data_IF_957307733974
#
_entry.id   IF_957307733974
#
_cell.length_a   1.000
_cell.length_b   1.000
_cell.length_c   1.000
_cell.angle_alpha   90.00
_cell.angle_beta   90.00
_cell.angle_gamma   90.00
#
_symmetry.space_group_name_H-M   'P 1'
#
loop_
_entity.id
_entity.type
_entity.pdbx_description
1 polymer ?
#
# COMPACT_ATOMS: atom_id res chain seq x y z
N UNK A 1 -11.60 -18.50 -9.83
CA UNK A 1 -11.70 -16.98 -10.13
C UNK A 1 -11.47 -16.30 -8.73
N UNK A 2 -10.76 -15.09 -8.78
CA UNK A 2 -10.11 -15.09 -7.52
C UNK A 2 -10.86 -13.80 -7.09
N UNK A 3 -11.71 -13.86 -5.96
CA UNK A 3 -12.56 -12.85 -5.44
C UNK A 3 -11.67 -11.58 -4.96
N UNK A 4 -12.19 -10.36 -5.42
CA UNK A 4 -11.72 -9.10 -4.78
C UNK A 4 -12.02 -9.01 -3.65
N UNK A 5 -11.24 -8.91 -2.90
CA UNK A 5 -11.06 -8.17 -1.03
C UNK A 5 -11.60 -6.92 -1.14
N UNK A 6 -12.75 -7.03 -1.11
CA UNK A 6 -13.71 -5.79 -0.40
C UNK A 6 -13.82 -4.99 0.56
N UNK A 7 -13.03 -3.79 0.64
CA UNK A 7 -12.85 -2.81 1.55
C UNK A 7 -13.83 -2.68 2.44
N UNK A 8 -13.16 -3.62 4.04
CA UNK A 8 -13.92 -3.90 5.22
C UNK A 8 -13.94 -2.98 6.13
N UNK A 9 -14.80 -2.62 6.31
CA UNK A 9 -15.25 -0.94 7.48
C UNK A 9 -15.60 -1.85 8.31
N UNK A 10 -14.89 -1.72 9.20
CA UNK A 10 -14.73 -2.69 10.90
C UNK A 10 -15.14 -0.74 11.58
N UNK A 11 -16.69 -1.09 12.67
CA UNK A 11 -16.57 0.36 13.41
C UNK A 11 -16.47 -0.13 14.89
N UNK A 12 -16.07 0.55 15.42
CA UNK A 12 -15.96 0.76 17.01
C UNK A 12 -16.62 1.48 17.47
N UNK A 13 -17.70 1.32 18.44
CA UNK A 13 -18.59 2.14 19.54
C UNK A 13 -18.94 1.26 20.89
N UNK A 14 -19.28 2.20 21.31
CA UNK A 14 -19.91 1.89 22.46
C UNK A 14 -21.13 1.43 22.74
N UNK A 15 -21.61 0.50 23.08
CA UNK A 15 -23.11 -0.11 23.29
C UNK A 15 -24.26 0.98 23.58
N UNK A 16 -23.75 2.31 24.51
CA UNK A 16 -24.75 2.54 24.43
C UNK A 16 -24.98 3.50 23.52
N UNK A 17 -23.74 3.79 22.29
CA UNK A 17 -23.97 4.74 21.38
C UNK A 17 -24.48 4.04 19.99
N UNK A 18 -25.62 3.10 20.24
CA UNK A 18 -26.06 2.14 18.98
C UNK A 18 -27.30 2.53 18.48
N UNK A 19 -27.37 3.69 18.92
CA UNK A 19 -28.72 4.43 18.24
C UNK A 19 -27.38 5.69 16.93
N UNK A 20 -26.56 5.66 16.76
CA UNK A 20 -26.09 6.21 16.13
C UNK A 20 -25.25 5.44 14.81
N UNK A 21 -24.87 4.32 15.23
CA UNK A 21 -24.59 3.11 14.19
C UNK A 21 -25.99 3.28 13.41
N UNK A 22 -27.11 2.44 13.89
CA UNK A 22 -28.51 1.91 13.45
C UNK A 22 -28.49 3.25 12.29
N UNK A 23 -28.45 4.89 12.93
CA UNK A 23 -28.55 5.34 11.87
C UNK A 23 -27.46 5.46 10.70
N UNK A 24 -26.55 5.41 10.95
CA UNK A 24 -25.32 5.23 9.95
C UNK A 24 -25.75 4.04 9.07
N UNK A 25 -25.90 2.88 9.56
CA UNK A 25 -26.48 1.67 9.10
C UNK A 25 -27.89 2.34 7.64
N UNK A 26 -28.94 2.95 8.49
CA UNK A 26 -29.81 3.26 7.88
C UNK A 26 -29.21 4.31 6.46
N UNK A 27 -28.80 4.94 6.60
CA UNK A 27 -28.34 5.79 5.64
C UNK A 27 -27.34 5.34 4.74
N UNK A 28 -26.63 4.50 5.08
CA UNK A 28 -25.45 3.27 4.18
C UNK A 28 -26.09 2.34 3.63
N UNK A 29 -27.60 1.90 3.84
CA UNK A 29 -28.40 0.75 3.44
C UNK A 29 -28.46 0.60 1.78
N UNK A 30 -28.31 1.67 1.33
CA UNK A 30 -28.26 0.95 -0.48
C UNK A 30 -27.08 0.53 -0.75
N UNK A 31 -25.26 1.00 -0.26
CA UNK A 31 -24.20 0.57 -0.18
C UNK A 31 -23.93 -1.01 0.06
N UNK A 32 -24.43 -0.91 1.45
CA UNK A 32 -24.18 -2.02 2.16
C UNK A 32 -24.89 -2.97 1.13
N UNK A 33 -26.27 -3.17 0.83
CA UNK A 33 -26.86 -4.37 0.06
C UNK A 33 -26.27 -4.00 -1.49
N UNK A 34 -25.86 -3.24 -2.15
CA UNK A 34 -25.00 -2.93 -2.95
C UNK A 34 -24.09 -4.11 -3.46
N UNK A 35 -22.92 -3.99 -1.95
CA UNK A 35 -21.57 -4.82 -1.29
C UNK A 35 -20.94 -3.49 -1.95
N UNK A 36 -21.48 -2.51 -2.17
CA UNK A 36 -20.23 -1.13 -2.06
C UNK A 36 -19.23 -1.23 -0.97
N UNK A 37 -19.91 -1.44 -0.28
CA UNK A 37 -19.20 -0.93 1.57
C UNK A 37 -19.62 -2.97 2.26
N UNK A 38 -18.83 -3.58 2.66
CA UNK A 38 -18.85 -4.52 3.32
C UNK A 38 -18.24 -4.05 5.09
N UNK A 39 -19.35 -3.37 5.29
CA UNK A 39 -19.83 -2.62 6.71
C UNK A 39 -19.55 -3.84 7.83
N UNK A 40 -19.10 -3.98 8.76
CA UNK A 40 -19.03 -4.99 9.83
C UNK A 40 -19.15 -4.36 11.11
N UNK A 41 -20.07 -4.40 11.86
CA UNK A 41 -19.72 -4.06 13.53
C UNK A 41 -20.77 -5.91 14.04
N UNK A 42 -20.49 -5.42 15.81
CA UNK A 42 -20.81 -6.51 16.81
C UNK A 42 -22.21 -6.91 16.79
N UNK A 43 -23.04 -6.27 16.15
CA UNK A 43 -24.43 -7.04 15.79
C UNK A 43 -24.74 -8.22 15.15
N UNK A 44 -23.27 -8.32 14.07
CA UNK A 44 -22.89 -9.50 13.35
C UNK A 44 -22.98 -11.07 13.81
N UNK A 45 -22.59 -10.58 15.19
CA UNK A 45 -21.89 -11.83 15.99
C UNK A 45 -22.98 -12.85 16.57
N UNK A 46 -22.92 -14.22 16.31
CA UNK A 46 -24.21 -15.50 16.38
C UNK A 46 -24.01 -15.38 17.91
N UNK A 47 -25.65 -15.84 18.13
CA UNK A 47 -25.36 -15.92 19.91
C UNK A 47 -24.87 -17.75 19.94
N UNK A 48 -22.92 -17.42 20.01
CA UNK A 48 -23.15 -18.85 20.85
C UNK A 48 -20.93 -18.41 20.21
N UNK A 49 -20.42 -17.53 19.52
CA UNK A 49 -19.66 -17.19 18.80
C UNK A 49 -18.56 -16.57 20.66
N UNK A 50 -17.26 -16.51 20.85
CA UNK A 50 -16.22 -15.71 21.17
C UNK A 50 -15.85 -14.59 20.56
N UNK A 51 -16.94 -13.43 21.20
CA UNK A 51 -17.49 -12.13 20.33
C UNK A 51 -15.96 -11.18 20.56
N UNK A 52 -15.25 -11.76 21.56
CA UNK A 52 -13.45 -11.36 21.09
C UNK A 52 -12.49 -11.62 20.47
N UNK A 53 -13.02 -12.87 20.04
CA UNK A 53 -11.77 -13.31 18.68
C UNK A 53 -12.50 -13.22 17.33
N UNK A 54 -13.72 -13.36 17.17
CA UNK A 54 -14.46 -12.70 16.23
C UNK A 54 -13.88 -11.08 16.19
N UNK A 55 -13.80 -10.21 17.32
CA UNK A 55 -13.79 -8.65 16.88
C UNK A 55 -12.42 -8.79 16.42
N UNK A 56 -11.19 -9.51 17.03
CA UNK A 56 -9.92 -9.51 16.69
C UNK A 56 -9.98 -10.13 15.17
N UNK A 57 -10.38 -11.10 14.89
CA UNK A 57 -10.00 -11.54 13.84
C UNK A 57 -11.02 -10.76 12.52
N UNK A 58 -11.90 -10.19 12.52
CA UNK A 58 -12.66 -9.09 11.99
C UNK A 58 -11.35 -7.95 11.41
N UNK A 59 -11.22 -7.56 12.56
CA UNK A 59 -10.49 -6.30 12.86
C UNK A 59 -9.14 -6.64 12.04
N UNK A 60 -8.81 -7.68 11.98
CA UNK A 60 -7.65 -8.53 11.50
C UNK A 60 -7.38 -8.12 10.01
N UNK A 61 -8.57 -8.29 9.42
CA UNK A 61 -9.27 -8.46 8.35
C UNK A 61 -9.89 -6.96 7.50
N UNK A 62 -9.60 -6.14 8.48
CA UNK A 62 -10.14 -4.59 8.01
C UNK A 62 -9.31 -3.72 7.67
N UNK A 63 -9.65 -3.13 6.63
CA UNK A 63 -9.09 -2.23 5.73
C UNK A 63 -9.15 -0.32 6.67
N UNK A 64 -10.19 -0.46 6.94
CA UNK A 64 -10.55 1.09 7.24
C UNK A 64 -11.09 0.71 9.09
N UNK A 65 -10.90 1.18 10.11
CA UNK A 65 -11.52 1.32 11.16
C UNK A 65 -12.13 2.74 11.33
N UNK A 66 -13.93 2.70 12.00
CA UNK A 66 -14.17 4.01 12.00
C UNK A 66 -14.50 3.69 12.93
N UNK A 67 -14.20 4.90 14.23
CA UNK A 67 -14.38 4.80 15.42
C UNK A 67 -15.72 6.21 15.91
N UNK A 68 -16.68 5.84 16.38
CA UNK A 68 -17.51 6.38 16.87
C UNK A 68 -17.54 6.79 18.61
N UNK A 69 -16.81 8.28 18.62
CA UNK A 69 -16.34 8.87 19.23
C UNK A 69 -17.28 9.82 20.44
N UNK A 70 -17.49 9.06 21.56
CA UNK A 70 -18.29 9.60 22.99
C UNK A 70 -17.34 9.56 24.11
N UNK A 71 -18.01 10.42 24.81
CA UNK A 71 -17.79 10.21 26.74
C UNK A 71 -17.90 8.53 26.89
N UNK A 72 -18.74 7.98 26.53
CA UNK A 72 -20.04 6.49 26.76
C UNK A 72 -18.19 5.69 26.05
N UNK A 73 -17.78 5.93 25.23
CA UNK A 73 -16.64 4.96 24.00
C UNK A 73 -15.34 5.37 24.80
N UNK A 74 -14.93 6.40 25.32
CA UNK A 74 -13.67 6.53 26.16
C UNK A 74 -13.55 6.37 27.47
N UNK A 75 -15.07 5.88 27.50
CA UNK A 75 -14.85 5.20 29.54
C UNK A 75 -15.74 3.77 29.23
N UNK A 76 -15.01 3.39 28.09
CA UNK A 76 -15.30 1.52 28.11
C UNK A 76 -14.25 1.10 28.15
N UNK A 77 -13.77 0.13 29.43
CA UNK A 77 -12.41 -0.23 29.80
C UNK A 77 -12.13 -1.36 28.52
N UNK A 78 -12.90 -1.97 27.97
CA UNK A 78 -12.49 -2.90 26.73
C UNK A 78 -12.48 -1.82 25.70
N UNK A 79 -12.92 -0.61 25.34
CA UNK A 79 -12.34 -0.39 24.17
C UNK A 79 -11.08 0.54 24.22
N UNK A 80 -10.61 1.12 25.11
CA UNK A 80 -9.38 1.57 25.93
C UNK A 80 -8.25 0.39 26.08
N UNK A 81 -8.59 -0.54 26.59
CA UNK A 81 -7.14 -1.32 27.10
C UNK A 81 -7.26 -2.39 26.07
N UNK A 82 -7.89 -2.56 24.82
CA UNK A 82 -8.26 -3.81 23.84
C UNK A 82 -8.02 -3.27 22.82
N UNK A 83 -9.23 -2.62 22.26
CA UNK A 83 -10.01 -2.68 20.83
C UNK A 83 -8.96 -1.39 20.34
N UNK A 84 -8.94 -0.52 21.36
CA UNK A 84 -8.18 0.96 20.59
C UNK A 84 -6.33 1.05 20.51
N UNK A 85 -5.77 0.24 21.52
CA UNK A 85 -4.77 -0.10 21.04
C UNK A 85 -4.17 -0.87 19.77
N UNK A 86 -5.03 -1.82 19.91
CA UNK A 86 -4.78 -2.78 18.59
C UNK A 86 -5.25 -2.12 17.03
N UNK A 87 -6.10 -1.68 17.27
CA UNK A 87 -6.78 -0.24 16.08
C UNK A 87 -5.30 0.63 15.54
N UNK A 88 -4.74 0.90 16.83
CA UNK A 88 -3.57 1.88 16.70
C UNK A 88 -2.12 1.05 16.55
N UNK A 89 -2.13 0.10 16.40
CA UNK A 89 -0.82 -0.81 16.37
C UNK A 89 -1.21 -1.12 14.29
N UNK A 90 -2.20 -1.39 14.22
CA UNK A 90 -2.36 -1.82 13.11
C UNK A 90 -2.52 -0.43 12.17
N UNK A 91 -2.95 0.60 12.60
CA UNK A 91 -2.56 2.00 11.85
C UNK A 91 -1.21 2.36 11.25
N UNK A 92 0.06 2.37 12.74
CA UNK A 92 0.75 2.23 12.13
C UNK A 92 1.39 1.04 11.95
N UNK A 93 1.47 0.08 12.03
CA UNK A 93 2.27 -1.15 11.58
C UNK A 93 1.63 -1.99 10.07
N UNK A 94 -0.04 -2.01 10.31
CA UNK A 94 -0.43 -3.03 9.04
C UNK A 94 -1.19 -1.69 8.20
N UNK A 95 -1.06 -0.80 7.93
CA UNK A 95 -1.28 0.52 7.03
C UNK A 95 -3.35 0.16 7.03
N UNK A 96 -3.65 0.22 8.33
CA UNK A 96 -5.13 0.35 8.78
C UNK A 96 -5.40 1.72 8.69
N UNK A 97 -6.43 2.08 7.78
CA UNK A 97 -6.80 3.54 7.67
C UNK A 97 -7.69 3.84 8.82
N UNK A 98 -7.38 4.72 9.90
CA UNK A 98 -8.03 4.99 10.87
C UNK A 98 -9.48 6.28 10.83
N UNK A 99 -10.62 6.53 10.96
CA UNK A 99 -10.98 8.26 11.09
C UNK A 99 -12.43 7.78 11.98
N UNK A 100 -12.62 8.57 12.30
CA UNK A 100 -13.36 8.60 13.33
C UNK A 100 -14.67 10.20 13.73
N UNK A 101 -15.47 9.93 14.16
CA UNK A 101 -16.59 11.01 14.58
C UNK A 101 -16.67 11.24 16.16
N UNK A 102 -17.24 12.63 16.28
CA UNK A 102 -17.75 12.77 17.84
C UNK A 102 -18.84 13.08 17.69
N UNK A 103 -19.65 12.20 18.33
CA UNK A 103 -21.10 11.72 18.81
C UNK A 103 -21.31 12.84 19.91
N UNK A 104 -20.45 13.06 21.15
CA UNK A 104 -21.04 14.17 22.01
C UNK A 104 -19.43 14.76 22.63
N UNK A 105 -19.73 15.79 23.45
CA UNK A 105 -18.58 16.20 24.13
C UNK A 105 -18.07 15.73 25.01
N UNK A 106 -16.97 15.36 25.09
CA UNK A 106 -16.10 14.38 26.00
C UNK A 106 -14.69 14.72 25.90
N UNK A 107 -13.95 14.31 26.76
CA UNK A 107 -12.45 14.97 26.99
C UNK A 107 -11.11 14.68 25.75
N UNK A 108 -11.35 14.92 24.76
CA UNK A 108 -10.15 14.65 23.90
C UNK A 108 -8.93 14.82 23.56
N UNK A 109 -8.54 16.24 24.62
CA UNK A 109 -7.42 16.49 24.56
C UNK A 109 -6.14 15.84 24.81
N UNK A 110 -5.31 15.62 24.41
CA UNK A 110 -4.05 14.56 24.45
C UNK A 110 -4.36 13.27 24.20
N UNK A 111 -5.77 12.71 23.75
CA UNK A 111 -6.49 11.07 22.98
C UNK A 111 -5.65 10.81 21.40
N UNK A 112 -4.91 9.95 21.65
CA UNK A 112 -3.94 9.27 20.43
C UNK A 112 -4.88 9.03 19.02
N UNK A 113 -5.98 9.24 19.45
CA UNK A 113 -7.74 9.15 18.41
C UNK A 113 -7.26 10.83 17.63
N UNK A 114 -7.10 11.71 18.16
CA UNK A 114 -6.64 13.26 17.51
C UNK A 114 -5.37 13.51 16.59
N UNK A 115 -5.06 12.66 16.50
CA UNK A 115 -3.77 12.11 15.40
C UNK A 115 -4.44 11.81 14.10
N UNK A 116 -5.38 11.13 14.21
CA UNK A 116 -6.17 10.76 12.60
C UNK A 116 -6.82 11.70 12.26
N UNK A 117 -7.67 11.74 10.86
CA UNK A 117 -8.86 12.85 10.50
C UNK A 117 -10.15 12.37 10.91
N UNK A 118 -11.01 13.26 11.64
CA UNK A 118 -12.39 13.37 12.10
C UNK A 118 -12.95 13.45 10.38
N UNK A 119 -14.34 12.45 10.30
CA UNK A 119 -15.61 12.86 9.21
C UNK A 119 -16.00 13.90 9.01
N UNK A 120 -16.42 14.51 10.19
CA UNK A 120 -16.85 16.03 10.56
C UNK A 120 -16.12 17.05 11.26
N UNK A 121 -16.77 18.50 11.16
CA UNK A 121 -15.42 19.42 12.34
C UNK A 121 -15.88 19.03 13.58
N UNK A 122 -14.93 18.73 14.21
CA UNK A 122 -15.01 18.22 15.59
C UNK A 122 -15.79 19.59 16.74
N UNK A 123 -15.63 20.52 16.36
CA UNK A 123 -16.25 22.27 16.96
C UNK A 123 -17.58 21.92 17.65
N UNK A 124 -18.12 20.64 16.92
CA UNK A 124 -19.75 20.98 17.02
C UNK A 124 -19.95 19.39 17.31
N UNK A 125 -19.98 18.46 18.27
CA UNK A 125 -20.59 17.10 18.46
C UNK A 125 -21.75 16.83 18.15
N UNK A 126 -22.24 15.78 17.14
CA UNK A 126 -23.48 15.50 16.94
C UNK A 126 -24.62 15.53 17.56
N UNK A 127 -24.60 15.40 18.90
CA UNK A 127 -25.44 15.15 19.74
C UNK A 127 -25.76 16.77 20.27
N UNK A 128 -25.08 17.65 19.60
CA UNK A 128 -25.79 19.12 20.33
C UNK A 128 -26.35 19.92 18.67
N UNK A 129 -26.13 19.41 17.36
CA UNK A 129 -26.69 19.79 16.28
C UNK A 129 -28.30 19.47 16.65
N UNK A 130 -29.31 19.88 15.64
CA UNK A 130 -30.94 19.95 15.92
C UNK A 130 -31.13 18.48 14.53
N UNK A 131 -32.24 18.04 15.37
CA UNK A 131 -32.39 16.91 14.51
C UNK A 131 -32.33 17.52 12.73
N UNK A 132 -32.48 18.01 12.47
CA UNK A 132 -32.53 18.00 10.86
C UNK A 132 -30.92 18.46 10.47
N UNK A 133 -30.25 19.02 11.05
CA UNK A 133 -28.56 19.52 11.50
C UNK A 133 -28.39 18.17 11.13
N UNK A 134 -28.05 17.74 12.12
CA UNK A 134 -27.63 16.20 12.63
C UNK A 134 -27.73 15.47 11.26
N UNK A 135 -28.96 14.91 10.95
CA UNK A 135 -29.46 14.40 9.54
C UNK A 135 -28.60 14.82 8.68
N UNK A 136 -28.57 16.13 7.91
CA UNK A 136 -27.57 16.47 6.92
C UNK A 136 -26.12 16.16 7.00
N UNK A 137 -25.81 16.36 8.74
CA UNK A 137 -24.37 16.20 8.88
C UNK A 137 -24.17 14.37 8.73
N UNK A 138 -25.23 14.07 9.15
CA UNK A 138 -24.70 11.93 9.07
C UNK A 138 -24.69 12.07 7.65
N UNK A 139 -25.45 12.53 6.67
CA UNK A 139 -25.59 12.09 5.18
C UNK A 139 -23.98 12.62 4.41
N UNK A 140 -23.47 13.81 4.50
CA UNK A 140 -21.81 13.81 4.61
C UNK A 140 -20.92 13.29 5.20
N UNK A 141 -21.05 12.55 6.25
CA UNK A 141 -19.93 11.85 6.65
C UNK A 141 -20.36 10.58 6.28
N UNK A 142 -21.75 9.60 5.88
CA UNK A 142 -21.55 8.35 4.93
C UNK A 142 -21.41 8.97 3.91
N UNK A 143 -21.35 10.10 2.68
CA UNK A 143 -20.84 10.42 1.92
C UNK A 143 -19.34 10.50 1.68
N UNK A 144 -18.43 10.67 2.85
CA UNK A 144 -17.12 10.45 2.73
C UNK A 144 -16.49 8.95 3.44
N UNK A 145 -17.92 8.13 4.21
CA UNK A 145 -17.12 7.15 4.31
C UNK A 145 -17.49 6.24 3.43
N UNK A 146 -18.79 6.59 1.55
CA UNK A 146 -18.66 5.66 0.69
C UNK A 146 -17.20 6.13 -0.02
N UNK A 147 -16.85 7.70 0.29
CA UNK A 147 -16.09 8.14 -0.53
C UNK A 147 -14.54 6.77 -0.51
N UNK A 148 -14.51 6.98 1.16
CA UNK A 148 -13.24 6.31 1.61
C UNK A 148 -13.44 4.77 1.24
N UNK A 149 -14.51 3.69 1.26
CA UNK A 149 -14.60 2.57 1.09
C UNK A 149 -14.98 2.28 -0.52
N UNK A 150 -15.24 2.86 -1.35
CA UNK A 150 -15.12 2.54 -2.23
C UNK A 150 -13.47 2.32 -2.71
N UNK A 151 -13.80 1.41 -3.39
CA UNK A 151 -12.13 0.86 -3.73
C UNK A 151 -12.11 2.68 -4.68
N UNK A 152 -10.99 2.88 -4.01
CA UNK A 152 -10.34 4.28 -4.45
C UNK A 152 -11.05 4.56 -6.22
N UNK A 153 -11.86 5.51 -6.48
CA UNK A 153 -11.71 5.57 -7.70
C UNK A 153 -10.45 6.13 -8.52
N UNK A 154 -9.79 5.06 -8.82
CA UNK A 154 -8.42 5.10 -8.66
C UNK A 154 -7.80 3.53 -8.12
N UNK A 155 -7.95 2.75 -8.41
CA UNK A 155 -7.15 1.89 -9.43
C UNK A 155 -6.07 2.68 -9.66
N UNK A 156 -4.80 3.19 -9.22
CA UNK A 156 -4.02 4.09 -9.15
C UNK A 156 -2.87 2.55 -10.28
N UNK A 157 -3.41 2.46 -11.38
CA UNK A 157 -2.64 2.11 -12.15
C UNK A 157 -1.60 3.48 -12.66
N UNK A 158 -1.43 4.73 -11.61
CA UNK A 158 -0.93 5.42 -11.67
C UNK A 158 -0.31 5.23 -10.15
N UNK A 159 0.32 4.54 -9.74
CA UNK A 159 1.89 4.60 -8.90
C UNK A 159 3.36 4.24 -9.52
N UNK A 160 3.70 4.90 -10.65
CA UNK A 160 4.46 5.50 -10.79
C UNK A 160 5.67 5.91 -10.41
N UNK A 161 5.09 6.83 -9.60
CA UNK A 161 5.77 8.07 -9.06
C UNK A 161 5.75 7.85 -7.14
N UNK A 162 4.47 6.59 -6.67
CA UNK A 162 4.81 6.06 -5.11
C UNK A 162 4.59 4.46 -5.24
N UNK A 163 4.67 3.66 -4.47
CA UNK A 163 5.76 2.80 -4.13
C UNK A 163 4.08 2.05 -4.26
N UNK A 164 4.45 0.56 -5.02
CA UNK A 164 3.22 -0.13 -5.81
C UNK A 164 2.35 -1.17 -4.26
N UNK A 165 0.96 -1.01 -4.59
CA UNK A 165 0.65 -1.07 -3.00
C UNK A 165 0.06 -2.83 -2.90
N UNK A 166 -0.26 -3.43 -1.72
CA UNK A 166 -1.05 -4.59 -1.72
C UNK A 166 -2.10 -5.35 -2.53
N UNK A 167 -2.64 -4.10 -3.21
CA UNK A 167 -4.03 -4.26 -4.15
C UNK A 167 -3.53 -4.87 -5.66
N UNK A 168 -2.02 -4.51 -6.34
CA UNK A 168 -1.49 -4.77 -7.28
C UNK A 168 -1.48 -6.12 -7.38
N UNK A 169 -1.38 -6.72 -5.89
CA UNK A 169 -0.95 -8.83 -6.46
C UNK A 169 -1.20 -9.31 -7.87
N UNK A 170 -2.62 -9.23 -7.56
CA UNK A 170 -3.11 -9.85 -9.19
C UNK A 170 -2.29 -9.33 -10.24
N UNK A 171 -2.08 -8.26 -10.65
CA UNK A 171 -1.21 -8.24 -11.92
C UNK A 171 -0.33 -8.36 -11.70
N UNK A 172 0.40 -8.56 -10.99
CA UNK A 172 2.06 -8.97 -10.51
C UNK A 172 2.14 -10.60 -10.52
N UNK A 173 0.81 -11.08 -10.05
CA UNK A 173 0.68 -12.41 -10.29
C UNK A 173 0.65 -13.38 -11.84
N UNK A 174 0.10 -12.71 -12.49
CA UNK A 174 -0.07 -13.10 -13.77
C UNK A 174 0.66 -12.17 -15.44
N UNK A 175 1.98 -11.62 -14.33
CA UNK A 175 2.81 -11.36 -15.39
C UNK A 175 4.00 -12.46 -14.64
N UNK A 176 4.78 -12.89 -15.99
CA UNK A 176 5.49 -14.54 -15.96
C UNK A 176 6.99 -13.95 -15.05
N UNK A 177 6.72 -13.02 -14.39
CA UNK A 177 7.81 -12.82 -12.80
C UNK A 177 7.47 -13.83 -11.83
N UNK A 178 6.48 -14.75 -12.18
CA UNK A 178 6.21 -15.73 -10.99
C UNK A 178 7.71 -16.56 -10.93
N UNK A 179 8.39 -16.73 -11.24
CA UNK A 179 10.00 -17.49 -11.41
C UNK A 179 10.79 -16.24 -10.55
N UNK A 180 10.67 -14.75 -11.23
CA UNK A 180 11.57 -14.22 -10.11
C UNK A 180 11.08 -13.94 -8.88
N UNK A 181 9.80 -14.04 -8.60
CA UNK A 181 9.67 -13.69 -6.98
C UNK A 181 9.65 -14.88 -6.49
N UNK A 182 9.48 -16.14 -6.90
CA UNK A 182 9.42 -17.46 -6.49
C UNK A 182 11.08 -17.30 -6.08
N UNK A 183 11.65 -17.04 -6.86
CA UNK A 183 13.81 -17.47 -6.75
C UNK A 183 13.62 -16.11 -5.42
N UNK A 184 13.07 -14.82 -5.38
CA UNK A 184 13.24 -14.01 -4.34
C UNK A 184 12.75 -14.91 -3.09
N UNK A 185 11.40 -15.32 -2.84
CA UNK A 185 11.66 -15.60 -1.71
C UNK A 185 11.80 -16.75 -1.12
N UNK A 186 12.01 -17.40 -1.69
CA UNK A 186 12.67 -19.02 -1.69
C UNK A 186 14.27 -18.35 -1.44
N UNK A 187 14.89 -18.19 -1.79
CA UNK A 187 16.34 -17.56 -1.22
C UNK A 187 16.19 -16.61 -0.46
N UNK A 188 14.99 -15.83 0.21
CA UNK A 188 14.76 -15.53 1.54
C UNK A 188 14.98 -16.07 2.87
N UNK A 189 14.02 -17.56 1.99
CA UNK A 189 13.93 -18.53 3.20
C UNK A 189 14.76 -19.49 3.54
N UNK A 190 15.55 -19.47 2.73
CA UNK A 190 16.59 -20.75 2.95
C UNK A 190 17.66 -20.05 4.52
N UNK A 191 17.79 -21.27 4.96
CA UNK A 191 18.36 -20.78 6.43
C UNK A 191 19.52 -19.75 7.18
N UNK A 192 19.91 -20.12 5.83
CA UNK A 192 21.87 -19.40 5.78
C UNK A 192 21.87 -18.30 5.23
N UNK A 193 20.34 -17.47 4.41
CA UNK A 193 19.94 -16.40 3.84
C UNK A 193 19.76 -15.29 5.29
N UNK A 194 20.84 -14.41 4.91
CA UNK A 194 21.28 -13.15 6.12
C UNK A 194 20.96 -11.92 5.09
N UNK A 195 21.92 -12.03 4.09
CA UNK A 195 21.32 -10.25 3.24
C UNK A 195 21.11 -10.54 2.04
N UNK A 196 20.84 -10.29 1.14
CA UNK A 196 20.64 -10.08 -0.03
C UNK A 196 20.20 -8.53 -0.83
N UNK A 197 20.66 -8.58 -2.29
CA UNK A 197 20.42 -7.79 -2.93
C UNK A 197 19.41 -8.24 -3.69
N UNK A 198 18.48 -6.79 -3.89
CA UNK A 198 17.32 -6.80 -5.31
C UNK A 198 17.87 -5.78 -6.45
N UNK A 199 19.16 -6.46 -7.46
CA UNK A 199 19.32 -5.73 -8.26
C UNK A 199 18.30 -4.81 -9.47
N UNK A 200 18.62 -3.85 -10.20
CA UNK A 200 17.98 -3.22 -11.10
C UNK A 200 18.43 -1.89 -11.46
N UNK A 201 17.84 -1.92 -12.82
CA UNK A 201 17.91 -0.46 -13.14
C UNK A 201 17.12 0.32 -12.96
N UNK A 202 16.95 1.83 -13.01
CA UNK A 202 15.86 2.77 -12.22
C UNK A 202 14.51 2.83 -13.26
N UNK A 203 13.40 2.38 -12.38
CA UNK A 203 12.53 3.11 -13.12
C UNK A 203 12.21 0.92 -13.40
N UNK A 204 12.87 -0.07 -13.03
CA UNK A 204 12.10 -1.41 -13.25
C UNK A 204 11.44 -2.10 -12.21
N UNK A 205 10.86 -1.29 -11.27
CA UNK A 205 9.82 -1.68 -10.46
C UNK A 205 10.33 -2.40 -9.11
N UNK A 206 12.20 -2.24 -8.73
CA UNK A 206 12.26 -2.76 -7.66
C UNK A 206 11.25 -2.63 -6.01
N UNK A 207 11.72 -1.34 -6.08
CA UNK A 207 10.21 -0.44 -5.26
C UNK A 207 9.30 -1.50 -5.15
N UNK A 208 8.50 -1.47 -5.64
CA UNK A 208 6.96 -2.16 -6.47
C UNK A 208 7.35 -3.37 -6.16
N UNK A 209 7.82 -4.37 -6.02
CA UNK A 209 8.52 -5.64 -5.75
C UNK A 209 8.49 -5.65 -4.35
N UNK A 210 9.85 -4.89 -3.91
CA UNK A 210 9.11 -4.98 -2.36
C UNK A 210 7.89 -4.66 -1.26
N UNK A 211 7.48 -4.16 -2.16
CA UNK A 211 6.28 -3.35 -1.03
C UNK A 211 4.71 -4.09 -1.12
N UNK A 212 4.64 -4.57 -2.64
CA UNK A 212 3.11 -5.11 -3.59
C UNK A 212 3.53 -6.56 -3.50
N UNK A 213 4.60 -7.37 -3.45
CA UNK A 213 5.13 -8.84 -3.80
C UNK A 213 5.86 -9.55 -2.74
N UNK A 214 7.01 -9.26 -2.42
CA UNK A 214 7.68 -10.20 -1.93
C UNK A 214 7.07 -9.69 -0.47
N UNK A 215 7.21 -8.20 0.05
CA UNK A 215 6.88 -8.35 1.37
C UNK A 215 4.83 -8.99 2.13
N UNK A 216 4.54 -9.12 1.20
CA UNK A 216 3.22 -9.99 1.49
C UNK A 216 3.21 -11.23 1.36
N UNK A 217 3.90 -11.79 0.47
CA UNK A 217 4.31 -13.30 0.17
C UNK A 217 4.89 -13.94 1.36
N UNK A 218 5.86 -13.19 2.17
CA UNK A 218 7.15 -13.12 3.54
C UNK A 218 5.84 -13.32 4.67
N UNK A 219 5.07 -12.53 4.74
CA UNK A 219 3.63 -12.89 5.67
C UNK A 219 2.96 -13.94 5.44
N UNK A 220 2.66 -14.04 4.11
CA UNK A 220 1.46 -15.57 3.81
C UNK A 220 2.47 -16.86 4.14
N UNK A 221 3.92 -16.86 4.39
CA UNK A 221 4.47 -17.99 4.67
C UNK A 221 5.26 -17.72 5.85
N UNK A 222 4.47 -16.59 7.08
CA UNK A 222 4.65 -16.72 8.41
C UNK A 222 6.47 -16.27 9.19
N UNK A 223 6.73 -15.17 7.94
CA UNK A 223 7.73 -14.19 8.35
C UNK A 223 6.79 -12.76 8.46
N UNK A 224 7.28 -12.16 9.54
CA UNK A 224 7.25 -10.49 9.87
C UNK A 224 8.21 -9.95 8.91
N UNK A 225 7.91 -8.56 8.28
CA UNK A 225 9.00 -7.74 7.79
C UNK A 225 8.45 -6.35 7.99
N UNK A 226 9.57 -5.98 7.59
CA UNK A 226 9.64 -3.96 7.76
C UNK A 226 10.10 -3.59 6.29
N UNK A 227 9.62 -2.96 5.93
CA UNK A 227 9.97 -1.69 4.73
C UNK A 227 10.86 -0.67 5.12
N UNK A 228 11.34 -0.06 4.79
CA UNK A 228 12.06 1.01 4.78
C UNK A 228 12.47 1.75 3.95
N UNK A 229 12.23 2.98 3.38
CA UNK A 229 13.07 3.72 2.41
C UNK A 229 14.04 4.78 2.60
N UNK A 230 15.59 4.39 2.35
CA UNK A 230 16.77 4.83 2.81
C UNK A 230 16.48 6.61 2.14
N UNK A 231 15.79 6.69 0.95
CA UNK A 231 15.71 7.88 0.92
C UNK A 231 15.30 8.97 1.93
N UNK A 232 14.00 8.87 2.96
CA UNK A 232 13.00 9.67 3.53
C UNK A 232 13.45 9.21 4.92
N UNK A 233 14.05 8.16 5.44
CA UNK A 233 13.93 7.28 7.23
C UNK A 233 15.63 6.89 6.75
N UNK A 234 15.95 7.11 7.89
CA UNK A 234 17.44 6.71 8.27
C UNK A 234 17.26 5.21 8.66
N UNK A 235 18.25 4.49 8.41
CA UNK A 235 18.49 3.27 8.42
C UNK A 235 18.19 2.70 9.91
N UNK A 236 17.70 1.76 10.18
CA UNK A 236 17.36 1.26 11.66
C UNK A 236 19.05 0.95 11.93
N UNK A 237 18.82 0.91 13.93
CA UNK A 237 20.03 0.45 14.42
C UNK A 237 19.62 -0.84 14.77
N UNK A 238 20.26 -1.94 13.93
CA UNK A 238 19.90 -3.41 13.71
C UNK A 238 19.75 -3.97 14.81
N UNK A 239 20.76 -3.27 16.20
CA UNK A 239 21.16 -4.01 17.57
C UNK A 239 19.25 -4.05 18.16
N UNK A 240 18.37 -2.36 18.18
CA UNK A 240 17.77 -2.34 18.64
C UNK A 240 16.05 -3.32 17.87
N UNK A 241 16.36 -4.21 16.91
CA UNK A 241 15.58 -5.10 16.43
C UNK A 241 15.68 -6.01 16.39
N UNK A 242 15.13 -6.48 17.85
CA UNK A 242 14.93 -7.42 18.93
C UNK A 242 13.79 -8.38 18.17
N UNK A 243 13.91 -9.40 17.05
CA UNK A 243 12.36 -9.95 16.57
C UNK A 243 11.70 -10.76 17.95
N UNK A 244 10.59 -10.72 18.07
CA UNK A 244 9.73 -11.69 18.66
C UNK A 244 9.92 -13.11 18.83
N UNK A 245 10.32 -14.55 19.79
CA UNK A 245 10.71 -15.07 20.03
C UNK A 245 10.01 -16.54 18.94
N UNK A 246 8.92 -16.02 18.00
CA UNK A 246 8.46 -17.57 16.95
C UNK A 246 8.19 -17.01 16.06
N UNK A 247 8.68 -15.88 15.12
CA UNK A 247 8.95 -15.58 14.04
C UNK A 247 10.24 -14.39 13.14
N UNK A 248 10.35 -14.99 12.69
CA UNK A 248 11.90 -14.51 11.51
C UNK A 248 11.45 -12.92 10.88
N UNK A 249 12.09 -12.15 11.19
CA UNK A 249 11.64 -10.80 10.36
C UNK A 249 12.70 -10.26 9.67
N UNK A 250 12.13 -9.47 8.22
CA UNK A 250 13.29 -9.54 7.07
C UNK A 250 13.16 -8.21 7.05
N UNK A 251 13.78 -7.26 6.95
CA UNK A 251 14.26 -6.06 6.58
C UNK A 251 13.96 -5.93 4.99
N UNK A 252 13.24 -5.10 4.77
CA UNK A 252 13.05 -4.19 3.32
C UNK A 252 13.79 -3.33 3.38
N UNK A 253 15.13 -2.88 2.62
CA UNK A 253 15.62 -2.01 2.50
C UNK A 253 15.44 -1.50 1.52
N UNK A 254 14.71 -0.26 1.18
CA UNK A 254 14.66 0.16 -0.61
C UNK A 254 15.96 1.22 -0.61
N UNK A 255 16.20 1.39 -1.86
CA UNK A 255 17.23 2.34 -2.19
C UNK A 255 18.57 2.44 -1.33
N UNK A 256 19.08 1.48 -1.16
CA UNK A 256 20.31 1.15 -0.01
C UNK A 256 21.33 2.10 -0.77
N UNK A 257 21.43 2.42 -2.36
CA UNK A 257 22.57 3.06 -2.90
C UNK A 257 22.37 4.60 -1.91
N UNK A 258 21.24 4.70 -1.17
CA UNK A 258 21.08 6.16 -0.09
C UNK A 258 21.63 5.33 0.94
N UNK A 259 22.29 4.76 1.28
CA UNK A 259 22.60 4.14 2.87
C UNK A 259 24.11 4.96 3.28
N UNK A 260 24.42 5.41 4.66
CA UNK A 260 25.49 5.76 4.53
C UNK A 260 26.72 4.22 5.07
N UNK A 261 26.85 3.89 3.94
CA UNK A 261 27.97 2.87 4.06
C UNK A 261 29.36 2.97 4.19
N UNK A 262 29.93 3.90 4.57
CA UNK A 262 31.59 4.40 4.69
C UNK A 262 31.92 3.59 5.84
N UNK A 263 33.01 3.18 6.09
CA UNK A 263 33.77 2.48 7.45
C UNK A 263 33.27 3.26 8.41
N UNK A 264 33.33 4.62 8.77
CA UNK A 264 33.43 5.31 9.39
C UNK A 264 31.44 5.58 10.13
N UNK A 265 30.63 5.36 8.98
CA UNK A 265 29.33 5.25 9.65
C UNK A 265 28.99 4.18 10.71
N UNK A 266 28.14 4.69 11.71
CA UNK A 266 27.65 3.38 12.95
C UNK A 266 26.58 2.75 12.27
N UNK A 267 26.08 3.07 10.94
CA UNK A 267 24.99 1.98 10.49
C UNK A 267 25.68 0.94 9.57
N UNK A 268 26.76 1.19 8.98
CA UNK A 268 27.63 0.54 8.38
C UNK A 268 28.55 -0.30 9.34
N UNK A 269 29.20 -0.11 10.05
CA UNK A 269 29.61 -0.96 11.17
C UNK A 269 28.56 -1.70 12.31
N UNK A 270 27.78 -1.04 11.89
CA UNK A 270 26.10 -1.81 12.98
C UNK A 270 25.90 -3.29 12.11
N UNK A 271 26.01 -3.15 10.40
CA UNK A 271 25.64 -3.78 9.23
C UNK A 271 26.72 -4.84 9.58
N UNK A 272 28.38 -4.43 9.56
CA UNK A 272 29.45 -5.92 9.33
C UNK A 272 29.25 -6.57 11.11
N UNK A 273 28.97 -6.19 12.32
CA UNK A 273 29.03 -6.67 13.02
C UNK A 273 27.58 -7.36 13.62
N UNK A 274 26.41 -6.90 12.72
CA UNK A 274 25.31 -8.19 12.96
C UNK A 274 25.74 -9.01 11.70
N UNK A 275 26.30 -8.65 10.85
CA UNK A 275 26.39 -9.96 9.52
C UNK A 275 27.37 -11.18 10.02
N UNK A 276 27.90 -10.94 11.28
CA UNK A 276 29.21 -11.54 11.61
C UNK A 276 28.83 -12.38 12.96
N UNK A 277 27.88 -12.00 13.61
CA UNK A 277 27.44 -12.71 14.71
C UNK A 277 25.91 -13.00 14.28
N UNK A 278 26.58 -14.81 14.89
CA UNK A 278 25.42 -16.19 14.69
C UNK A 278 24.61 -15.87 15.71
N UNK A 279 24.91 -15.51 16.63
CA UNK A 279 24.15 -15.64 18.21
C UNK A 279 22.55 -14.86 17.84
N UNK A 280 22.52 -13.73 17.25
CA UNK A 280 21.38 -12.94 16.80
C UNK A 280 20.04 -13.48 16.01
N UNK A 281 18.87 -13.66 16.18
CA UNK A 281 17.60 -14.45 16.12
C UNK A 281 17.59 -14.27 14.57
N UNK A 282 16.45 -15.42 13.71
CA UNK A 282 16.77 -14.80 12.38
C UNK A 282 16.30 -13.81 11.30
N UNK A 283 17.30 -12.34 11.55
CA UNK A 283 16.79 -11.42 11.13
C UNK A 283 17.36 -11.44 9.88
N UNK A 284 16.63 -11.33 8.68
CA UNK A 284 17.31 -10.92 7.57
C UNK A 284 17.29 -10.14 6.48
N UNK A 285 17.74 -9.61 5.82
CA UNK A 285 17.67 -7.97 5.28
C UNK A 285 17.54 -8.80 3.96
N UNK A 286 17.04 -7.92 3.23
CA UNK A 286 16.92 -7.55 1.86
C UNK A 286 16.93 -6.27 1.18
N UNK A 287 17.83 -5.74 0.57
CA UNK A 287 18.40 -4.33 0.17
C UNK A 287 17.78 -4.18 -1.38
N UNK A 288 17.17 -3.27 -2.27
CA UNK A 288 16.98 -2.96 -3.24
C UNK A 288 17.76 -2.18 -3.69
N UNK A 289 18.52 -1.87 -4.58
CA UNK A 289 20.01 -1.33 -5.32
C UNK A 289 20.01 -1.30 -6.94
N UNK A 290 20.65 0.04 -7.63
CA UNK A 290 20.67 0.27 -8.59
C UNK A 290 21.97 -0.98 -9.42
N UNK A 291 21.76 -1.38 -10.51
CA UNK A 291 23.10 -2.45 -10.59
C UNK A 291 24.27 -1.45 -11.49
N UNK A 292 24.51 -0.36 -11.26
CA UNK A 292 25.10 0.71 -11.66
C UNK A 292 26.28 0.41 -10.12
N UNK A 293 25.06 0.68 -8.75
CA UNK A 293 25.88 0.73 -7.87
C UNK A 293 26.06 -0.44 -7.12
N UNK A 294 26.21 -1.79 -7.50
CA UNK A 294 26.90 -2.62 -6.96
C UNK A 294 28.08 -2.65 -6.94
N UNK A 295 28.42 -2.13 -7.62
CA UNK A 295 30.31 -1.81 -8.40
C UNK A 295 30.95 -1.11 -7.15
N UNK A 296 30.21 0.15 -6.96
CA UNK A 296 30.42 1.08 -5.74
C UNK A 296 30.83 0.06 -4.63
N UNK A 297 29.63 -0.85 -4.60
CA UNK A 297 29.16 -1.75 -2.66
C UNK A 297 30.96 -2.49 -3.17
N UNK A 298 30.85 -3.34 -3.71
CA UNK A 298 31.94 -4.72 -3.76
C UNK A 298 32.99 -4.23 -3.03
N UNK A 299 33.73 -3.29 -3.40
CA UNK A 299 34.93 -3.25 -2.38
C UNK A 299 34.76 -3.24 -1.01
N UNK A 300 33.52 -2.23 -0.47
CA UNK A 300 33.39 -1.85 0.24
C UNK A 300 33.22 -3.34 1.47
N UNK A 301 32.43 -4.02 1.26
CA UNK A 301 32.14 -5.40 1.32
C UNK A 301 33.32 -6.45 1.17
N UNK A 302 34.37 -6.32 0.17
CA UNK A 302 35.31 -7.08 -0.02
C UNK A 302 36.34 -6.63 1.41
N UNK A 303 36.18 -5.47 1.82
CA UNK A 303 37.66 -5.56 2.74
C UNK A 303 37.17 -5.77 4.13
N UNK A 304 35.81 -6.09 4.44
CA UNK A 304 35.14 -7.07 5.89
C UNK A 304 34.89 -8.03 5.55
N UNK A 305 34.94 -8.95 4.23
CA UNK A 305 34.82 -10.45 4.24
C UNK A 305 33.38 -10.89 4.12
N UNK A 306 32.56 -9.60 3.45
CA UNK A 306 30.99 -9.94 3.45
C UNK A 306 30.95 -10.40 2.11
N UNK A 307 31.17 -11.79 1.55
CA UNK A 307 30.18 -12.18 0.14
C UNK A 307 28.88 -12.28 -0.04
N UNK A 308 29.14 -11.95 -1.25
CA UNK A 308 27.12 -11.95 -1.53
C UNK A 308 27.56 -13.91 -2.37
N UNK A 309 26.39 -14.54 -2.01
CA UNK A 309 26.71 -15.62 -3.15
C UNK A 309 25.29 -15.47 -3.82
N UNK A 310 25.38 -16.33 -5.41
CA UNK A 310 24.60 -15.96 -5.88
C UNK A 310 23.02 -16.46 -5.72
N UNK A 311 22.59 -17.01 -4.55
CA UNK A 311 21.18 -17.35 -4.01
C UNK A 311 20.88 -16.22 -3.05
N UNK A 312 21.64 -15.29 -2.88
CA UNK A 312 21.33 -13.55 -2.15
C UNK A 312 21.55 -12.49 -3.39
N UNK A 313 21.30 -12.91 -4.71
CA UNK A 313 21.66 -11.78 -5.71
C UNK A 313 20.60 -11.80 -6.80
N UNK A 314 19.75 -11.18 -6.46
CA UNK A 314 18.69 -11.39 -7.39
C UNK A 314 18.21 -9.89 -8.44
N UNK A 315 18.67 -10.42 -9.83
CA UNK A 315 17.97 -9.20 -10.63
C UNK A 315 16.95 -9.12 -11.58
N UNK A 316 16.26 -8.05 -11.60
CA UNK A 316 15.13 -7.21 -11.92
C UNK A 316 15.33 -6.20 -13.18
N UNK A 317 14.91 -7.48 -14.49
CA UNK A 317 14.88 -6.65 -15.81
C UNK A 317 14.19 -5.85 -16.02
N UNK A 318 14.10 -5.38 -17.10
CA UNK A 318 12.90 -4.52 -17.59
C UNK A 318 11.98 -6.00 -18.07
N UNK A 319 11.07 -4.98 -18.58
CA UNK A 319 9.75 -5.93 -18.89
C UNK A 319 10.12 -6.26 -20.84
N UNK A 320 9.94 -7.60 -20.86
CA UNK A 320 10.02 -8.05 -22.68
C UNK A 320 8.58 -7.20 -23.15
N UNK A 321 8.14 -6.75 -24.90
CA UNK A 321 7.23 -6.99 -25.03
C UNK A 321 6.04 -7.65 -24.75
N UNK A 322 5.89 -9.10 -24.86
CA UNK A 322 4.91 -10.21 -24.39
C UNK A 322 4.42 -9.32 -23.06
N UNK A 323 5.44 -9.23 -22.09
CA UNK A 323 4.76 -9.23 -21.13
C UNK A 323 3.81 -7.95 -20.26
N UNK A 324 4.97 -6.46 -21.17
CA UNK A 324 4.16 -5.38 -21.48
C UNK A 324 2.67 -5.63 -21.94
N UNK A 325 2.88 -6.19 -23.07
CA UNK A 325 1.25 -6.31 -23.93
C UNK A 325 0.35 -7.46 -22.57
N UNK A 326 0.73 -8.55 -22.24
CA UNK A 326 0.13 -8.95 -21.28
C UNK A 326 -0.64 -7.98 -20.03
N UNK A 327 0.65 -7.18 -19.74
CA UNK A 327 0.09 -5.97 -18.73
C UNK A 327 -1.20 -5.21 -18.88
N UNK A 328 -0.93 -4.29 -19.89
CA UNK A 328 -1.55 -3.60 -20.66
C UNK A 328 -3.02 -4.21 -20.95
N UNK A 329 -3.29 -5.41 -21.57
CA UNK A 329 -4.32 -6.23 -21.72
C UNK A 329 -5.12 -6.64 -20.38
N UNK A 330 -4.57 -7.04 -19.80
CA UNK A 330 -5.15 -7.32 -18.02
C UNK A 330 -5.69 -5.92 -17.02
N UNK A 331 -5.07 -5.01 -17.31
CA UNK A 331 -5.49 -3.65 -17.17
C UNK A 331 -7.28 -2.95 -17.92
N UNK A 332 -6.82 -3.71 -19.43
CA UNK A 332 -8.00 -3.04 -19.53
C UNK A 332 -9.14 -3.88 -20.12
N UNK A 333 -9.18 -5.23 -20.29
CA UNK A 333 -10.20 -5.78 -20.37
C UNK A 333 -11.19 -5.93 -18.79
N UNK A 334 -10.89 -5.80 -17.66
CA UNK A 334 -11.75 -5.80 -16.70
C UNK A 334 -12.75 -4.41 -16.31
N UNK A 335 -12.68 -2.95 -17.51
CA UNK A 335 -12.49 -2.31 -17.70
C UNK A 335 -13.77 -1.66 -18.73
N UNK A 336 -13.95 -2.75 -19.44
CA UNK A 336 -14.88 -3.02 -21.01
C UNK A 336 -14.47 -1.47 -21.63
N UNK A 337 -13.18 -1.02 -21.66
CA UNK A 337 -12.41 0.14 -22.71
C UNK A 337 -12.21 -1.06 -23.83
N UNK A 338 -13.30 0.28 -24.63
CA UNK A 338 -12.64 -0.55 -26.18
C UNK A 338 -10.83 -0.01 -26.72
N UNK A 339 -10.18 -0.90 -26.97
CA UNK A 339 -9.22 -0.68 -26.78
C UNK A 339 -8.90 -1.08 -28.75
N UNK A 340 -7.64 -0.68 -29.86
CA UNK A 340 -7.19 -1.13 -30.51
C UNK A 340 -5.71 -1.76 -30.15
N UNK A 341 -5.67 -3.21 -30.18
CA UNK A 341 -4.67 -3.77 -29.89
C UNK A 341 -3.79 -3.87 -30.77
N UNK A 342 -3.53 -3.35 -32.01
CA UNK A 342 -2.66 -2.43 -33.12
C UNK A 342 -2.09 -1.35 -33.04
N UNK A 343 -2.90 -1.01 -31.73
CA UNK A 343 -2.11 0.79 -31.57
C UNK A 343 -1.69 0.78 -29.78
N UNK A 344 -2.19 -0.59 -29.13
CA UNK A 344 -1.32 -1.04 -28.32
C UNK A 344 0.21 -1.38 -28.33
N UNK A 345 -0.13 -2.18 -29.06
CA UNK A 345 1.43 -2.59 -30.23
C UNK A 345 2.26 -1.62 -30.36
N UNK A 346 2.09 -1.05 -31.41
CA UNK A 346 2.43 0.22 -31.70
C UNK A 346 2.88 1.17 -30.71
N UNK A 347 2.43 1.49 -29.33
CA UNK A 347 2.90 2.06 -28.53
C UNK A 347 4.23 1.58 -28.04
N UNK A 348 4.06 0.06 -27.71
CA UNK A 348 5.12 -1.03 -26.99
C UNK A 348 5.87 -0.40 -27.96
N UNK A 349 5.83 -0.74 -29.05
CA UNK A 349 7.21 -1.03 -30.10
C UNK A 349 7.75 0.20 -30.21
N UNK A 350 7.17 1.52 -30.08
CA UNK A 350 7.96 3.09 -30.20
C UNK A 350 8.72 3.02 -29.15
N UNK A 351 8.82 1.85 -27.99
CA UNK A 351 8.67 2.72 -26.85
C UNK A 351 10.03 1.71 -26.09
N UNK A 352 10.23 0.56 -27.72
CA UNK A 352 11.50 -0.40 -27.28
C UNK A 352 12.29 0.61 -27.66
N UNK A 353 13.68 0.56 -26.62
CA UNK A 353 15.02 1.61 -26.98
C UNK A 353 15.75 0.63 -27.55
N UNK A 354 15.87 -0.57 -27.81
CA UNK A 354 17.11 -1.02 -28.21
C UNK A 354 16.47 -2.33 -28.96
N UNK A 355 17.69 -2.86 -29.52
CA UNK A 355 18.02 -4.33 -29.90
C UNK A 355 17.54 -5.86 -29.00
N UNK A 356 17.38 -5.49 -28.09
CA UNK A 356 17.14 -6.47 -26.53
C UNK A 356 14.81 -6.31 -26.81
N UNK A 357 14.24 -5.59 -27.23
CA UNK A 357 12.66 -5.90 -27.22
C UNK A 357 12.54 -5.54 -25.77
N UNK A 358 12.67 -4.70 -24.78
CA UNK A 358 12.95 -4.25 -23.42
C UNK A 358 11.25 -2.75 -23.72
N UNK A 359 11.00 -3.25 -22.81
CA UNK A 359 9.88 -2.08 -22.44
C UNK A 359 10.32 -1.49 -21.19
N UNK A 360 10.02 -0.31 -21.09
CA UNK A 360 10.42 0.96 -19.70
C UNK A 360 8.74 0.51 -19.06
N UNK A 361 9.07 0.54 -17.94
CA UNK A 361 7.77 0.61 -16.81
C UNK A 361 6.87 2.11 -17.03
N UNK A 362 7.55 2.77 -17.42
CA UNK A 362 7.38 3.96 -17.56
C UNK A 362 5.88 4.30 -18.76
N UNK A 363 6.29 3.83 -20.00
CA UNK A 363 5.24 2.92 -20.99
C UNK A 363 4.11 2.58 -20.34
N UNK A 364 4.09 1.34 -19.64
CA UNK A 364 2.60 0.90 -18.65
C UNK A 364 2.41 1.98 -17.77
N UNK A 365 2.74 2.82 -17.09
CA UNK A 365 2.54 4.20 -16.43
C UNK A 365 1.77 4.91 -16.91
N UNK A 366 2.20 5.56 -18.62
CA UNK A 366 1.35 6.30 -19.56
C UNK A 366 0.06 5.83 -19.91
N UNK A 367 0.09 4.49 -20.39
CA UNK A 367 -1.03 3.82 -20.46
C UNK A 367 -2.04 3.81 -19.74
N UNK A 368 -1.42 3.11 -18.91
CA UNK A 368 -2.61 3.18 -17.38
C UNK A 368 -3.28 4.73 -17.02
N UNK A 369 -2.20 5.53 -16.96
CA UNK A 369 -3.02 6.69 -16.82
C UNK A 369 -3.77 7.11 -17.70
N UNK A 370 -3.69 6.81 -19.05
CA UNK A 370 -4.97 7.27 -20.03
C UNK A 370 -6.29 6.25 -19.79
N UNK A 371 -6.16 5.30 -19.27
CA UNK A 371 -7.54 4.35 -19.08
C UNK A 371 -8.06 5.26 -17.67
N UNK A 372 -7.46 5.87 -17.07
CA UNK A 372 -7.85 6.82 -15.76
C UNK A 372 -8.56 7.64 -16.17
N UNK A 373 -8.15 8.70 -16.85
CA UNK A 373 -8.29 9.41 -17.42
C UNK A 373 -9.58 9.96 -18.73
N UNK A 374 -9.97 8.45 -19.24
CA UNK A 374 -11.13 8.25 -19.84
C UNK A 374 -12.66 7.96 -18.79
N UNK A 375 -12.30 7.40 -17.62
CA UNK A 375 -12.87 7.53 -16.53
C UNK A 375 -13.39 9.25 -15.76
N UNK A 376 -12.81 9.86 -16.25
CA UNK A 376 -12.99 11.38 -15.91
C UNK A 376 -13.90 12.07 -16.50
N UNK A 377 -14.25 11.61 -18.01
CA UNK A 377 -15.22 12.38 -19.12
C UNK A 377 -16.15 11.60 -19.58
N UNK A 378 -17.26 11.81 -20.03
CA UNK A 378 -18.11 11.25 -20.15
C UNK A 378 -18.09 11.18 -21.45
N UNK A 379 -17.17 11.77 -22.43
CA UNK A 379 -16.98 12.05 -23.83
C UNK A 379 -15.84 11.93 -24.46
N UNK A 380 -15.86 10.79 -25.07
CA UNK A 380 -14.41 10.01 -26.19
C UNK A 380 -13.29 9.97 -25.66
N UNK A 381 -13.08 9.04 -24.70
CA UNK A 381 -11.93 8.58 -24.89
C UNK A 381 -11.65 6.97 -24.74
N UNK A 382 -11.19 6.55 -26.04
CA UNK A 382 -11.05 5.43 -26.32
C UNK A 382 -9.38 5.53 -26.60
N UNK A 383 -8.85 4.19 -26.33
CA UNK A 383 -7.30 3.87 -26.80
C UNK A 383 -7.40 3.38 -28.50
N UNK A 384 -7.59 4.91 -28.86
CA UNK A 384 -7.18 4.73 -30.30
C UNK A 384 -6.34 5.86 -30.59
N UNK A 385 -5.80 5.75 -32.25
CA UNK A 385 -4.72 6.62 -32.19
C UNK A 385 -5.42 8.06 -32.77
N UNK A 386 -6.37 8.18 -33.06
CA UNK A 386 -7.53 8.71 -33.14
C UNK A 386 -7.17 10.28 -31.35
N UNK A 387 -7.65 9.47 -30.76
CA UNK A 387 -7.49 10.24 -29.18
C UNK A 387 -6.56 11.15 -29.11
N UNK A 388 -5.16 9.96 -29.19
CA UNK A 388 -3.67 10.20 -28.63
C UNK A 388 -3.45 11.51 -29.93
N UNK A 389 -3.87 11.45 -30.87
CA UNK A 389 -3.87 12.57 -31.89
C UNK A 389 -4.17 14.14 -31.34
N UNK A 390 -5.37 13.79 -30.71
CA UNK A 390 -6.84 15.14 -30.04
C UNK A 390 -5.45 15.56 -28.64
N UNK A 391 -4.81 14.80 -28.43
CA UNK A 391 -4.23 15.11 -27.04
C UNK A 391 -2.65 15.73 -27.06
N UNK A 392 -1.93 15.52 -28.29
CA UNK A 392 -0.74 16.65 -28.54
C UNK A 392 0.06 15.01 -28.88
N UNK A 393 -0.39 14.02 -29.51
CA UNK A 393 0.35 13.18 -29.20
C UNK A 393 1.18 12.14 -27.61
N UNK A 394 2.37 11.59 -27.47
CA UNK A 394 2.93 11.08 -26.50
C UNK A 394 3.42 11.81 -25.62
N UNK A 395 4.35 13.27 -26.31
CA UNK A 395 4.30 14.45 -25.32
C UNK A 395 3.53 15.27 -24.89
N UNK A 396 2.56 15.57 -25.45
CA UNK A 396 1.17 15.93 -24.92
C UNK A 396 0.95 15.35 -24.17
N UNK A 397 0.56 13.59 -23.65
CA UNK A 397 0.19 13.20 -22.80
C UNK A 397 1.84 13.26 -21.36
N UNK A 398 2.47 13.28 -21.41
CA UNK A 398 3.31 13.47 -20.78
C UNK A 398 3.74 14.61 -19.83
N UNK A 399 3.07 16.06 -20.91
CA UNK A 399 3.00 17.04 -20.44
C UNK A 399 2.05 17.20 -19.11
N UNK A 400 0.40 16.47 -19.79
CA UNK A 400 -0.34 16.56 -18.64
C UNK A 400 -0.36 16.00 -17.45
N UNK A 401 0.16 14.67 -17.45
CA UNK A 401 0.65 14.00 -16.46
C UNK A 401 1.58 14.76 -15.00
N UNK A 402 2.59 14.79 -15.96
CA UNK A 402 3.47 16.41 -15.11
C UNK A 402 2.48 17.56 -14.44
N UNK A 403 2.04 17.96 -15.39
CA UNK A 403 0.94 19.66 -14.71
C UNK A 403 -0.01 18.72 -13.57
N UNK A 404 -0.43 17.61 -14.12
CA UNK A 404 -1.80 17.23 -12.89
C UNK A 404 -0.77 17.05 -11.76
N UNK A 405 0.46 16.25 -11.61
CA UNK A 405 1.36 16.02 -10.63
C UNK A 405 1.93 17.08 -9.82
N UNK A 406 2.40 18.21 -10.72
CA UNK A 406 2.80 19.83 -10.28
C UNK A 406 1.91 20.58 -9.15
N UNK A 407 0.53 20.12 -9.95
CA UNK A 407 -0.81 20.38 -9.13
C UNK A 407 -1.07 19.69 -7.62
N UNK A 408 -0.55 18.63 -8.13
CA UNK A 408 -1.13 18.51 -6.26
C UNK A 408 -0.22 17.96 -5.54
N UNK A 409 1.22 18.83 -6.04
CA UNK A 409 2.22 18.73 -4.85
C UNK A 409 2.49 19.98 -4.37
N UNK A 410 1.92 20.83 -5.25
CA UNK A 410 1.48 22.38 -4.50
C UNK A 410 0.38 22.79 -3.79
N UNK A 411 -0.82 21.64 -3.74
CA UNK A 411 -1.39 21.59 -2.85
C UNK A 411 -0.88 20.97 -1.52
N UNK A 412 -0.09 20.00 -1.38
CA UNK A 412 0.37 19.55 -0.18
C UNK A 412 1.47 20.47 0.39
N UNK A 413 2.39 21.43 -0.43
CA UNK A 413 2.94 22.07 -0.26
C UNK A 413 2.61 23.89 0.56
N UNK A 414 0.99 23.35 1.38
CA UNK A 414 0.02 24.51 1.82
C UNK A 414 -0.25 23.70 3.04
N UNK A 415 0.10 22.99 3.63
CA UNK A 415 -0.32 22.64 5.03
C UNK A 415 0.98 22.49 6.04
#
# INVERSE_FOLDING_TARGET
MPSHRREKIFVSYSRKDKNYLEDLKRILAPKIRDGTIPFWDDTLIEPSDKWREEIEEKLSSATIALLLVSDHYLASDFIVNKELPLILDRAENDGLRVTWMLLRPCLLKGNKITAYQALHGTNKPLSELTPDEQQEELVKICERIVEMARPAAGTSLIRGWYPYTYKDEVIFADIQRQDFVEACVSGICQQDFRFGLLQGESGVGKTSHLQAVIGPRLKELGYDYKYIDLRNESPPLLQKLTPQKSKPLVLLLDHFEKAPIQPQDEFFKALVSWYGDTSIPPLKILASVETSFVGVMQPLFTDIEFTFHPQQSFLLSKLNKEEALKIVRLMAEPEDIPFESDFVDCLIEKSVSNAKEEVSPVVLQITAHMIRLSRKSDKELAFTKQAIKKMGGIEGIYERVLEEQLQKLDLEGRH
#
